data_IF_421170178428
#
_entry.id   IF_421170178428
#
_cell.length_a   1.000
_cell.length_b   1.000
_cell.length_c   1.000
_cell.angle_alpha   90.00
_cell.angle_beta   90.00
_cell.angle_gamma   90.00
#
_symmetry.space_group_name_H-M   'P 1'
#
loop_
_entity.id
_entity.type
_entity.pdbx_description
1 polymer ?
#
# COMPACT_ATOMS: atom_id res chain seq x y z
N UNK A 1 11.88 -14.73 -11.74
CA UNK A 1 11.80 -14.25 -10.50
C UNK A 1 10.78 -12.97 -9.96
N UNK A 2 10.80 -12.91 -8.44
CA UNK A 2 9.22 -12.04 -7.94
C UNK A 2 9.97 -11.19 -7.31
N UNK A 3 9.25 -9.86 -7.71
CA UNK A 3 10.20 -8.43 -6.67
C UNK A 3 8.70 -7.93 -6.32
N UNK A 4 9.10 -7.88 -5.28
CA UNK A 4 7.75 -6.98 -4.52
C UNK A 4 7.66 -5.59 -4.01
N UNK A 5 7.50 -4.87 -4.74
CA UNK A 5 7.64 -3.10 -4.72
C UNK A 5 6.33 -2.77 -3.51
N UNK A 6 6.81 -2.08 -2.69
CA UNK A 6 5.95 -1.14 -1.76
C UNK A 6 6.74 0.25 -1.60
N UNK A 7 5.74 1.43 -1.47
CA UNK A 7 6.05 2.38 -0.39
C UNK A 7 5.66 2.20 0.91
N UNK A 8 6.22 2.76 2.03
CA UNK A 8 6.61 2.90 2.91
C UNK A 8 6.79 3.81 3.86
N UNK A 9 5.08 3.92 4.96
CA UNK A 9 5.31 5.10 5.92
C UNK A 9 5.22 4.96 7.34
N UNK A 10 5.78 3.74 7.90
CA UNK A 10 5.61 3.29 9.33
C UNK A 10 4.52 2.82 9.64
N UNK A 11 4.04 2.03 8.52
CA UNK A 11 2.86 1.33 9.13
C UNK A 11 3.39 -0.04 9.25
N UNK A 12 2.38 -0.49 10.88
CA UNK A 12 3.26 -2.33 11.15
C UNK A 12 2.90 -3.05 10.11
N UNK A 13 2.00 -3.08 9.25
CA UNK A 13 1.45 -4.13 8.43
C UNK A 13 3.02 -4.17 7.65
N UNK A 14 4.45 -3.52 7.52
CA UNK A 14 5.39 -4.26 7.15
C UNK A 14 5.73 -5.50 7.50
N UNK A 15 5.80 -6.06 8.91
CA UNK A 15 6.72 -7.04 9.14
C UNK A 15 5.59 -8.20 8.80
N UNK A 16 4.30 -7.73 9.28
CA UNK A 16 3.32 -8.92 8.60
C UNK A 16 3.84 -9.59 6.95
N UNK A 17 3.30 -8.51 6.04
CA UNK A 17 3.74 -8.41 4.58
C UNK A 17 5.37 -9.19 4.80
N UNK A 18 6.06 -8.70 5.55
CA UNK A 18 7.38 -9.56 4.81
C UNK A 18 7.40 -11.13 5.66
N UNK A 19 6.71 -11.41 6.63
CA UNK A 19 6.92 -12.72 7.05
C UNK A 19 5.80 -13.55 6.11
N UNK A 20 4.66 -12.77 5.51
CA UNK A 20 3.53 -13.52 4.26
C UNK A 20 4.17 -13.76 3.33
N UNK A 21 5.39 -13.38 2.99
CA UNK A 21 5.23 -13.24 1.64
C UNK A 21 7.09 -13.98 1.53
N UNK A 22 7.79 -13.90 2.21
CA UNK A 22 9.20 -14.26 2.66
C UNK A 22 9.17 -15.52 1.65
N UNK A 23 8.63 -16.27 1.42
CA UNK A 23 9.03 -18.04 1.02
C UNK A 23 8.75 -17.53 -0.32
N UNK A 24 8.12 -16.93 -0.76
CA UNK A 24 7.24 -16.28 -1.89
C UNK A 24 7.90 -15.77 -2.93
N UNK A 25 8.54 -14.67 -2.32
CA UNK A 25 9.04 -13.33 -3.11
C UNK A 25 10.73 -13.93 -2.89
N UNK A 26 11.43 -13.30 -4.30
CA UNK A 26 12.47 -13.18 -4.33
C UNK A 26 13.42 -12.25 -3.30
N UNK A 27 12.76 -11.22 -3.93
CA UNK A 27 13.13 -9.63 -2.98
C UNK A 27 12.03 -8.75 -2.81
N UNK A 28 12.31 -8.25 -1.97
CA UNK A 28 11.11 -6.78 -1.32
C UNK A 28 12.25 -5.71 -1.61
N UNK A 29 11.29 -4.37 -2.72
CA UNK A 29 11.90 -3.50 -2.73
C UNK A 29 11.11 -2.62 -1.80
N UNK A 30 11.23 -2.10 -1.01
CA UNK A 30 11.23 -0.77 -0.16
C UNK A 30 11.54 0.17 -0.34
N UNK A 31 10.28 1.50 -0.59
CA UNK A 31 10.87 2.28 -1.01
C UNK A 31 9.82 3.36 -0.03
N UNK A 32 11.20 4.25 0.87
CA UNK A 32 10.65 5.12 1.97
C UNK A 32 11.15 6.50 1.40
N UNK A 33 10.22 7.49 1.83
CA UNK A 33 10.64 8.90 1.47
C UNK A 33 11.16 10.07 2.71
N UNK A 34 11.51 10.57 2.97
CA UNK A 34 11.83 11.80 3.96
C UNK A 34 10.65 12.41 4.17
N UNK A 35 10.38 13.13 3.18
CA UNK A 35 8.97 13.70 2.93
C UNK A 35 7.92 12.77 3.42
N UNK A 36 6.60 13.60 3.90
CA UNK A 36 5.28 12.71 3.25
C UNK A 36 4.55 13.42 2.30
N UNK A 37 3.62 12.42 1.68
CA UNK A 37 2.95 12.80 0.56
C UNK A 37 2.00 13.97 0.82
N UNK A 38 1.71 14.63 1.86
CA UNK A 38 0.96 15.93 2.35
C UNK A 38 1.83 16.89 1.73
N UNK A 39 3.51 17.00 1.80
CA UNK A 39 4.68 18.14 1.23
C UNK A 39 5.32 18.89 2.77
N UNK A 40 4.97 18.17 4.03
CA UNK A 40 5.76 18.81 4.81
C UNK A 40 6.86 18.12 5.25
N UNK A 41 8.30 18.17 6.27
CA UNK A 41 9.20 17.52 6.45
C UNK A 41 8.40 17.05 8.35
N UNK A 42 7.30 16.34 7.86
CA UNK A 42 7.02 15.82 9.25
C UNK A 42 7.44 14.05 10.00
N UNK A 43 8.37 13.93 9.36
CA UNK A 43 8.94 12.82 10.02
C UNK A 43 10.26 13.13 10.39
N UNK A 44 10.27 12.37 11.75
CA UNK A 44 11.53 12.24 13.01
C UNK A 44 12.49 11.47 12.38
N UNK A 45 12.99 11.23 11.10
CA UNK A 45 13.64 10.39 10.38
C UNK A 45 12.94 8.85 10.06
N UNK A 46 13.70 7.87 9.36
CA UNK A 46 13.10 6.96 8.65
C UNK A 46 12.74 5.97 9.67
N UNK A 47 11.42 5.56 8.92
CA UNK A 47 10.92 4.45 9.52
C UNK A 47 11.56 3.25 9.47
N UNK A 48 12.47 2.91 8.33
CA UNK A 48 13.03 1.74 8.19
C UNK A 48 14.38 1.62 9.17
N UNK A 49 14.74 2.72 9.73
CA UNK A 49 15.92 2.73 11.12
C UNK A 49 15.57 3.07 12.06
N UNK A 50 14.09 3.09 12.41
CA UNK A 50 13.62 2.87 13.57
C UNK A 50 13.03 1.14 13.52
N UNK A 51 12.66 0.74 12.53
CA UNK A 51 12.28 -0.53 12.83
C UNK A 51 13.56 -1.63 12.36
N UNK A 52 14.69 -1.22 12.28
CA UNK A 52 15.87 -1.63 11.77
C UNK A 52 15.81 -3.58 12.45
N UNK A 53 15.80 -3.17 13.75
CA UNK A 53 15.46 -4.54 14.33
C UNK A 53 14.51 -5.87 14.00
N UNK A 54 13.29 -5.20 13.56
CA UNK A 54 12.12 -5.88 13.10
C UNK A 54 12.28 -6.14 11.64
N UNK A 55 13.59 -5.74 10.83
CA UNK A 55 13.84 -5.92 9.82
C UNK A 55 14.54 -6.69 9.63
N UNK A 56 15.42 -6.81 10.61
CA UNK A 56 17.16 -8.05 10.12
C UNK A 56 16.55 -9.19 9.63
N UNK A 57 15.77 -10.01 10.29
CA UNK A 57 15.75 -11.61 9.38
C UNK A 57 15.62 -11.74 7.95
N UNK A 58 14.65 -10.07 7.42
CA UNK A 58 14.59 -9.85 6.15
C UNK A 58 15.82 -9.36 4.91
N UNK A 59 16.93 -8.44 6.08
CA UNK A 59 18.01 -8.47 5.29
C UNK A 59 18.56 -8.83 3.80
N UNK A 60 18.05 -10.43 3.61
CA UNK A 60 18.81 -11.10 2.81
C UNK A 60 18.08 -10.81 1.56
N UNK A 61 16.80 -10.26 1.49
CA UNK A 61 15.62 -10.31 0.41
C UNK A 61 14.88 -8.92 0.10
N UNK A 62 15.63 -7.87 1.31
CA UNK A 62 15.15 -6.68 1.75
C UNK A 62 15.59 -6.02 1.03
N UNK A 63 15.30 -5.11 -0.56
CA UNK A 63 16.36 -3.44 -0.28
C UNK A 63 15.32 -2.75 -0.24
N UNK A 64 16.00 -1.70 0.57
CA UNK A 64 15.46 -0.28 0.77
C UNK A 64 15.74 0.81 0.23
N UNK A 65 15.08 1.71 -1.12
CA UNK A 65 15.19 2.94 -1.51
C UNK A 65 14.86 4.11 -0.87
N UNK A 66 15.46 5.00 -0.72
CA UNK A 66 15.34 5.95 0.13
C UNK A 66 15.12 7.36 -1.19
N UNK A 67 13.97 7.96 -0.90
CA UNK A 67 13.65 9.51 -1.64
C UNK A 67 13.83 10.46 -0.97
N UNK A 68 15.53 10.66 -1.10
CA UNK A 68 15.86 12.05 -0.29
C UNK A 68 15.11 13.23 -0.33
N UNK A 69 14.97 13.73 -1.70
CA UNK A 69 13.60 14.70 -1.63
C UNK A 69 12.91 14.46 -3.01
N UNK A 70 11.48 15.10 -3.11
CA UNK A 70 11.08 14.58 -4.33
C UNK A 70 11.14 16.15 -5.38
N UNK A 71 11.13 15.87 -6.52
CA UNK A 71 11.38 16.69 -7.47
C UNK A 71 10.18 17.79 -7.35
N UNK A 72 10.26 18.91 -8.00
CA UNK A 72 9.26 19.63 -7.93
C UNK A 72 8.30 19.86 -9.56
N UNK A 73 7.35 19.25 -9.09
CA UNK A 73 6.38 19.68 -10.39
C UNK A 73 6.65 20.27 -11.76
N UNK A 74 6.38 20.45 -12.61
CA UNK A 74 6.57 21.38 -13.70
C UNK A 74 4.81 22.00 -13.86
N UNK A 75 4.33 22.75 -14.42
CA UNK A 75 3.02 23.49 -14.16
C UNK A 75 2.28 22.41 -15.58
N UNK A 76 3.32 22.29 -16.32
CA UNK A 76 2.23 20.74 -17.27
C UNK A 76 1.82 19.42 -16.85
N UNK A 77 3.07 19.15 -15.70
CA UNK A 77 2.55 17.99 -15.17
C UNK A 77 1.56 18.12 -13.97
N UNK A 78 1.80 19.18 -13.69
CA UNK A 78 0.29 19.54 -12.84
C UNK A 78 -0.75 19.15 -13.21
N UNK A 79 -0.60 19.99 -14.71
CA UNK A 79 -2.17 20.31 -15.16
C UNK A 79 -2.55 19.14 -16.17
N UNK A 80 -1.85 18.01 -16.11
CA UNK A 80 -2.22 16.48 -16.30
C UNK A 80 -2.92 15.56 -15.33
N UNK A 81 -2.47 15.89 -13.83
CA UNK A 81 -3.34 15.80 -12.73
C UNK A 81 -4.42 16.37 -12.83
N UNK A 82 -4.72 17.58 -13.49
CA UNK A 82 -6.21 17.87 -12.92
C UNK A 82 -7.23 17.15 -14.01
N UNK A 83 -7.55 16.15 -12.49
CA UNK A 83 -9.06 16.10 -12.98
C UNK A 83 -10.49 16.96 -11.96
N UNK A 84 -11.42 16.69 -11.99
CA UNK A 84 -12.17 17.43 -11.09
C UNK A 84 -12.43 17.40 -10.31
N UNK A 85 -11.37 16.53 -9.00
CA UNK A 85 -11.85 16.37 -7.90
C UNK A 85 -10.10 17.22 -7.42
N UNK A 86 -9.11 17.63 -8.30
CA UNK A 86 -7.83 18.26 -8.36
C UNK A 86 -8.04 19.54 -8.02
N UNK A 87 -9.16 19.93 -9.10
CA UNK A 87 -9.59 21.54 -9.50
C UNK A 87 -10.33 22.13 -8.03
N UNK A 88 -10.86 20.93 -7.50
CA UNK A 88 -11.31 21.61 -5.89
C UNK A 88 -10.04 21.57 -4.71
N UNK A 89 -8.97 21.06 -4.93
CA UNK A 89 -7.93 20.52 -3.64
C UNK A 89 -6.72 20.55 -4.57
N UNK A 90 -6.40 21.98 -4.91
CA UNK A 90 -4.85 22.19 -5.72
C UNK A 90 -3.27 21.28 -5.04
N UNK A 91 -3.56 21.88 -3.95
CA UNK A 91 -2.69 20.72 -2.96
C UNK A 91 -2.78 19.49 -2.65
N UNK A 92 -3.62 18.64 -3.43
CA UNK A 92 -3.68 17.52 -3.29
C UNK A 92 -2.99 17.08 -4.59
N UNK A 93 -3.20 17.66 -6.18
CA UNK A 93 -2.19 17.39 -6.71
C UNK A 93 -0.39 17.42 -6.65
N UNK A 94 0.00 18.00 -6.37
CA UNK A 94 1.22 18.57 -5.44
C UNK A 94 1.49 16.85 -4.67
N UNK A 95 0.27 16.18 -3.42
CA UNK A 95 0.40 15.35 -2.98
C UNK A 95 0.27 13.75 -3.80
N UNK A 96 -0.52 14.04 -4.99
CA UNK A 96 -0.58 12.84 -5.96
C UNK A 96 0.73 13.01 -6.87
N UNK A 97 0.89 13.96 -7.23
CA UNK A 97 2.22 13.74 -8.09
C UNK A 97 3.56 12.91 -6.94
N UNK A 98 3.70 13.24 -5.54
CA UNK A 98 4.61 12.91 -4.97
C UNK A 98 4.34 11.13 -4.69
N UNK A 99 2.83 11.07 -4.56
CA UNK A 99 2.78 9.90 -4.52
C UNK A 99 3.14 8.86 -5.78
N UNK A 100 2.48 9.21 -6.90
CA UNK A 100 2.89 8.56 -8.58
C UNK A 100 4.56 8.99 -8.47
N UNK A 101 5.15 9.78 -7.79
CA UNK A 101 6.29 9.93 -8.12
C UNK A 101 7.24 9.11 -7.07
N UNK A 102 6.75 8.43 -5.99
CA UNK A 102 7.37 7.29 -4.78
C UNK A 102 7.13 5.98 -5.35
N UNK A 103 6.08 5.57 -6.04
CA UNK A 103 5.65 4.30 -6.60
C UNK A 103 6.79 3.91 -7.64
N UNK A 104 6.85 5.06 -8.78
CA UNK A 104 7.63 5.18 -9.87
C UNK A 104 8.78 4.96 -9.40
N UNK A 105 9.38 5.51 -7.96
CA UNK A 105 11.07 5.26 -7.69
C UNK A 105 11.28 4.27 -7.70
N UNK A 106 10.85 3.07 -7.60
CA UNK A 106 11.81 1.37 -7.58
C UNK A 106 12.01 1.10 -9.48
N UNK A 107 11.25 1.87 -10.43
CA UNK A 107 11.55 1.83 -11.93
C UNK A 107 13.05 0.83 -12.00
N UNK A 108 13.53 2.47 -12.13
CA UNK A 108 15.41 1.95 -12.51
C UNK A 108 16.16 1.42 -11.71
N UNK A 109 15.69 1.04 -10.29
CA UNK A 109 16.26 -0.31 -9.68
C UNK A 109 15.78 -1.89 -10.41
N UNK A 110 14.60 -1.22 -10.54
CA UNK A 110 13.89 -3.13 -11.58
C UNK A 110 14.61 -3.05 -12.93
N UNK A 111 14.40 -2.04 -13.75
CA UNK A 111 15.25 -2.18 -15.18
C UNK A 111 16.70 -2.43 -15.17
N UNK A 112 17.61 -2.21 -14.09
CA UNK A 112 18.60 -2.01 -14.01
C UNK A 112 19.09 -3.66 -13.28
N UNK A 113 18.65 -4.12 -12.34
CA UNK A 113 18.45 -5.76 -12.12
C UNK A 113 18.15 -6.59 -12.44
N UNK A 114 16.65 -6.28 -13.03
CA UNK A 114 16.01 -7.60 -13.92
C UNK A 114 15.88 -7.29 -14.80
N UNK A 115 16.68 -6.30 -15.84
CA UNK A 115 15.44 -5.61 -17.11
C UNK A 115 16.53 -7.00 -18.01
N UNK A 116 17.06 -7.52 -18.29
CA UNK A 116 17.35 -8.78 -19.35
C UNK A 116 16.85 -10.11 -18.96
N UNK A 117 16.54 -10.52 -17.89
CA UNK A 117 15.88 -11.77 -17.31
C UNK A 117 14.00 -11.01 -17.25
N UNK A 118 13.51 -12.74 -17.02
CA UNK A 118 12.40 -13.23 -16.77
C UNK A 118 11.86 -12.77 -15.02
N UNK A 119 10.82 -12.10 -14.97
CA UNK A 119 10.41 -11.18 -14.00
C UNK A 119 8.84 -11.20 -13.63
N UNK A 120 8.29 -10.77 -12.73
CA UNK A 120 7.30 -10.76 -12.11
C UNK A 120 7.40 -9.46 -11.30
N UNK A 121 6.86 -8.24 -11.55
CA UNK A 121 6.87 -7.06 -10.57
C UNK A 121 5.54 -7.19 -9.79
N UNK A 122 5.17 -7.56 -8.56
CA UNK A 122 4.39 -7.39 -7.41
C UNK A 122 4.32 -5.71 -7.43
N UNK A 123 3.40 -5.02 -7.58
CA UNK A 123 3.29 -3.59 -7.14
C UNK A 123 2.13 -3.27 -6.03
N UNK A 124 2.64 -2.91 -5.06
CA UNK A 124 1.73 -2.45 -4.15
C UNK A 124 1.57 -1.84 -3.07
N UNK A 125 0.64 -0.99 -2.17
CA UNK A 125 1.25 -0.12 -1.13
C UNK A 125 0.83 -1.01 -0.17
N UNK A 126 1.92 -0.88 1.29
CA UNK A 126 2.78 -1.37 2.04
C UNK A 126 1.20 -2.32 2.80
N UNK A 127 0.39 -1.64 2.84
CA UNK A 127 -1.49 -2.48 3.51
C UNK A 127 -1.75 -3.03 2.46
N UNK A 128 -1.85 -3.28 1.13
CA UNK A 128 -2.11 -4.35 0.26
C UNK A 128 -1.17 -5.72 0.81
N UNK A 129 -1.99 -6.64 1.09
CA UNK A 129 -1.13 -8.11 1.58
C UNK A 129 -1.85 -9.09 0.42
N UNK A 130 -0.67 -9.39 -0.51
CA UNK A 130 -0.73 -10.09 -1.68
C UNK A 130 -1.11 -12.02 -1.54
N UNK A 131 -2.17 -12.61 -1.52
CA UNK A 131 -1.87 -14.20 -0.68
C UNK A 131 -0.51 -14.86 -1.67
N UNK A 132 -0.22 -15.19 -0.55
CA UNK A 132 1.08 -16.07 -1.39
C UNK A 132 0.76 -17.38 -1.96
N UNK A 133 -0.27 -17.93 -2.09
CA UNK A 133 -1.11 -18.77 -2.80
C UNK A 133 -0.79 -18.18 -4.41
N UNK A 134 -1.42 -16.95 -4.56
CA UNK A 134 -1.60 -16.16 -5.84
C UNK A 134 -0.01 -16.01 -5.76
N UNK A 135 0.97 -15.59 -5.45
CA UNK A 135 2.47 -15.46 -5.51
C UNK A 135 3.21 -16.61 -5.83
N UNK A 136 2.93 -17.64 -5.75
CA UNK A 136 3.19 -19.41 -6.13
C UNK A 136 2.67 -19.38 -7.39
N UNK A 137 1.78 -19.25 -8.14
CA UNK A 137 0.54 -19.33 -9.40
C UNK A 137 1.38 -18.94 -10.06
N UNK A 138 1.32 -17.18 -9.93
CA UNK A 138 2.31 -16.10 -10.69
C UNK A 138 3.74 -16.50 -11.67
N UNK A 139 3.76 -17.52 -10.24
CA UNK A 139 5.59 -17.96 -10.35
C UNK A 139 6.12 -19.32 -11.21
N UNK A 140 5.25 -20.33 -10.56
CA UNK A 140 5.03 -21.56 -11.21
C UNK A 140 4.12 -22.04 -12.58
N UNK A 141 2.97 -20.94 -12.93
CA UNK A 141 2.30 -21.55 -13.88
C UNK A 141 2.20 -20.59 -14.76
N UNK A 142 3.08 -21.02 -16.07
CA UNK A 142 3.44 -20.32 -17.88
C UNK A 142 2.22 -19.90 -17.94
N UNK A 143 1.22 -20.18 -17.86
CA UNK A 143 -0.05 -19.67 -18.89
C UNK A 143 -0.31 -18.56 -17.90
N UNK A 144 -0.19 -18.76 -16.28
CA UNK A 144 -0.33 -17.43 -15.59
C UNK A 144 0.33 -16.45 -16.06
N UNK A 145 1.74 -16.56 -15.67
CA UNK A 145 2.84 -15.48 -16.25
C UNK A 145 2.52 -15.22 -17.64
N UNK A 146 2.05 -15.87 -18.69
CA UNK A 146 2.04 -15.42 -19.75
C UNK A 146 1.05 -13.91 -19.98
N UNK A 147 -0.39 -13.77 -19.14
CA UNK A 147 -1.19 -13.11 -18.85
C UNK A 147 -0.46 -11.85 -18.49
N UNK A 148 0.70 -12.26 -17.36
CA UNK A 148 1.14 -10.91 -16.81
C UNK A 148 1.83 -9.84 -17.83
N UNK A 149 1.65 -10.25 -19.31
CA UNK A 149 2.24 -9.05 -20.16
C UNK A 149 1.48 -8.08 -20.27
N UNK A 150 0.24 -7.49 -19.83
CA UNK A 150 -0.39 -6.36 -18.86
C UNK A 150 -0.62 -6.67 -17.34
N UNK A 151 -0.58 -5.16 -16.98
CA UNK A 151 -0.73 -5.56 -15.71
C UNK A 151 -2.47 -6.26 -14.60
N UNK A 152 -2.52 -6.95 -14.29
CA UNK A 152 -3.13 -7.80 -13.47
C UNK A 152 -3.54 -7.42 -11.98
N UNK A 153 -4.36 -6.77 -12.22
CA UNK A 153 -4.67 -6.26 -10.69
C UNK A 153 -5.30 -7.56 -9.68
N UNK A 154 -4.89 -7.51 -8.38
CA UNK A 154 -5.21 -8.58 -6.91
C UNK A 154 -6.26 -8.10 -6.61
N UNK A 155 -7.32 -8.77 -6.56
CA UNK A 155 -8.55 -8.65 -5.81
C UNK A 155 -8.74 -8.53 -4.77
N UNK A 156 -8.44 -7.86 -3.80
CA UNK A 156 -8.18 -7.88 -2.19
C UNK A 156 -9.72 -7.73 -1.68
N UNK A 157 -9.89 -8.76 -0.78
CA UNK A 157 -10.83 -8.45 0.49
C UNK A 157 -10.33 -7.10 1.36
N UNK A 158 -11.33 -6.22 1.67
CA UNK A 158 -11.07 -4.97 2.06
C UNK A 158 -11.37 -4.64 3.39
N UNK A 159 -10.34 -4.74 4.41
CA UNK A 159 -10.48 -4.23 5.43
C UNK A 159 -10.37 -3.17 6.47
N UNK A 160 -11.12 -2.19 7.13
CA UNK A 160 -10.72 -0.88 7.89
C UNK A 160 -10.58 -1.33 9.30
N UNK A 161 -9.33 -0.89 9.69
CA UNK A 161 -9.10 -0.61 11.32
C UNK A 161 -7.94 -1.77 11.96
N UNK A 162 -8.81 -3.22 11.51
CA UNK A 162 -8.32 -4.31 11.73
C UNK A 162 -9.31 -5.63 11.28
N UNK A 163 -8.57 -6.47 10.98
CA UNK A 163 -9.30 -7.54 10.66
C UNK A 163 -10.59 -8.00 11.21
N UNK A 164 -11.51 -7.14 11.98
CA UNK A 164 -12.94 -7.66 12.64
C UNK A 164 -14.03 -6.60 11.50
N UNK A 165 -13.60 -5.84 11.15
CA UNK A 165 -14.22 -4.72 9.61
C UNK A 165 -14.11 -4.74 8.60
N UNK A 166 -14.97 -5.48 7.74
CA UNK A 166 -14.41 -5.51 6.51
C UNK A 166 -15.66 -4.61 5.83
N UNK A 167 -15.05 -4.10 4.44
CA UNK A 167 -16.09 -3.67 3.39
C UNK A 167 -16.45 -4.31 2.55
N UNK A 168 -17.90 -3.95 1.78
CA UNK A 168 -18.47 -4.74 1.23
C UNK A 168 -17.37 -5.33 -0.44
N UNK A 169 -17.20 -4.17 -1.23
CA UNK A 169 -16.61 -4.04 -1.86
C UNK A 169 -15.15 -4.28 -1.84
N UNK A 170 -14.76 -4.93 -3.02
CA UNK A 170 -13.22 -5.47 -2.69
C UNK A 170 -12.15 -4.52 -3.09
N UNK A 171 -11.34 -4.20 -2.91
CA UNK A 171 -9.90 -3.24 -3.25
C UNK A 171 -8.94 -4.21 -4.03
N UNK A 172 -8.92 -3.20 -5.43
CA UNK A 172 -7.82 -4.11 -6.53
C UNK A 172 -6.99 -2.81 -7.03
N UNK A 173 -6.07 -2.10 -6.36
CA UNK A 173 -5.21 -1.32 -6.91
C UNK A 173 -4.08 -1.90 -6.94
N UNK A 174 -3.46 -3.19 -6.50
CA UNK A 174 -2.30 -3.53 -6.03
C UNK A 174 -2.61 -4.55 -7.61
N UNK A 175 -1.27 -4.49 -7.99
CA UNK A 175 -1.05 -5.80 -9.50
C UNK A 175 -0.03 -6.63 -9.62
N UNK A 176 0.11 -7.52 -10.45
CA UNK A 176 1.24 -8.09 -11.03
C UNK A 176 1.47 -7.65 -12.20
N UNK A 177 2.50 -7.64 -12.68
CA UNK A 177 3.17 -7.42 -14.44
C UNK A 177 4.23 -8.21 -14.68
N UNK A 178 4.58 -8.86 -15.84
CA UNK A 178 5.71 -9.75 -15.65
C UNK A 178 7.02 -8.45 -16.58
N UNK A 179 8.03 -9.09 -17.09
CA UNK A 179 9.06 -7.83 -17.67
C UNK A 179 8.45 -7.62 -19.15
N UNK A 180 7.54 -8.06 -19.56
CA UNK A 180 7.29 -8.14 -21.43
C UNK A 180 6.50 -6.67 -20.83
N UNK A 181 5.44 -6.64 -19.59
CA UNK A 181 4.36 -5.58 -19.87
C UNK A 181 5.13 -4.75 -18.96
N UNK A 182 6.17 -4.71 -17.93
CA UNK A 182 6.68 -3.81 -17.51
C UNK A 182 8.20 -2.84 -18.21
N UNK A 183 8.12 -3.59 -19.70
CA UNK A 183 8.79 -2.83 -20.58
C UNK A 183 8.18 -2.30 -21.74
N UNK A 184 6.76 -2.96 -21.91
CA UNK A 184 6.06 -1.94 -22.62
C UNK A 184 5.47 -0.63 -22.21
N UNK A 185 5.13 -0.60 -20.80
CA UNK A 185 4.61 0.68 -20.30
C UNK A 185 5.85 1.21 -19.58
N UNK A 186 7.11 1.09 -20.43
CA UNK A 186 8.61 1.95 -20.14
C UNK A 186 8.44 1.66 -18.25
N UNK A 187 8.21 0.65 -17.72
CA UNK A 187 8.19 1.13 -16.45
C UNK A 187 7.21 1.73 -15.17
N UNK A 188 6.41 2.23 -16.33
CA UNK A 188 5.56 3.52 -15.26
C UNK A 188 4.37 2.93 -14.26
N UNK A 189 5.42 2.53 -12.75
CA UNK A 189 4.10 1.43 -12.13
C UNK A 189 3.11 2.49 -11.84
N UNK A 190 2.68 3.56 -11.86
CA UNK A 190 1.82 4.39 -11.34
C UNK A 190 0.62 4.05 -12.85
N UNK A 191 0.84 4.81 -14.12
CA UNK A 191 0.18 4.04 -14.99
C UNK A 191 -0.48 2.73 -15.49
N UNK A 192 0.40 1.62 -14.98
CA UNK A 192 0.10 0.38 -14.71
C UNK A 192 -1.03 0.43 -13.71
N UNK A 193 -1.18 0.60 -12.94
CA UNK A 193 -2.12 0.73 -11.28
C UNK A 193 -3.55 0.92 -11.65
N UNK A 194 -3.26 2.87 -13.27
CA UNK A 194 -4.57 2.97 -13.51
C UNK A 194 -5.27 2.40 -14.82
N UNK A 195 -4.54 1.21 -15.19
CA UNK A 195 -4.72 0.28 -16.13
C UNK A 195 -6.07 -0.66 -16.47
N UNK A 196 -7.39 -0.20 -16.85
CA UNK A 196 -8.41 -1.30 -16.72
C UNK A 196 -7.86 -2.61 -17.32
N UNK A 197 -7.94 -3.66 -16.66
CA UNK A 197 -7.04 -5.08 -16.73
C UNK A 197 -8.21 -6.08 -16.04
N UNK A 198 -7.64 -7.42 -16.08
CA UNK A 198 -8.38 -8.62 -15.37
C UNK A 198 -7.71 -8.64 -14.16
N UNK A 199 -8.24 -9.26 -13.28
CA UNK A 199 -7.79 -9.61 -11.76
C UNK A 199 -7.66 -10.59 -11.11
N UNK A 200 -6.91 -11.19 -10.04
CA UNK A 200 -6.50 -12.37 -9.71
C UNK A 200 -7.96 -12.17 -8.61
N UNK A 201 -9.42 -12.62 -8.25
CA UNK A 201 -10.07 -13.25 -6.96
C UNK A 201 -9.15 -13.83 -6.09
N UNK A 202 -10.15 -12.80 -4.99
CA UNK A 202 -8.76 -13.54 -3.54
C UNK A 202 -7.17 -13.18 -3.78
N UNK A 203 -7.08 -12.29 -4.45
CA UNK A 203 -5.80 -11.92 -4.50
C UNK A 203 -4.91 -11.12 -3.30
N UNK A 204 -5.63 -11.28 -1.85
CA UNK A 204 -5.21 -10.97 -1.45
C UNK A 204 -5.93 -10.15 -0.14
N UNK A 205 -5.36 -9.19 0.66
CA UNK A 205 -5.63 -8.73 1.99
C UNK A 205 -5.43 -7.06 1.34
N UNK A 206 -5.98 -5.92 1.90
CA UNK A 206 -5.96 -4.95 1.95
C UNK A 206 -6.28 -4.14 3.61
N UNK A 207 -5.71 -3.48 4.23
CA UNK A 207 -5.76 -3.42 5.74
C UNK A 207 -5.88 -1.74 5.99
N UNK A 208 -7.06 -0.89 5.22
CA UNK A 208 -7.37 0.04 5.14
C UNK A 208 -7.01 1.16 7.35
N UNK A 209 -5.83 1.85 7.67
CA UNK A 209 -5.83 2.30 9.14
C UNK A 209 -5.30 1.59 9.90
N UNK A 210 -4.48 0.13 9.48
CA UNK A 210 -3.79 -0.88 10.75
C UNK A 210 -2.77 -0.49 11.27
N UNK A 211 -3.34 0.54 12.35
CA UNK A 211 -2.52 1.47 13.18
C UNK A 211 -3.31 1.98 14.34
N UNK A 212 -2.07 2.09 15.58
CA UNK A 212 -2.84 2.73 16.69
C UNK A 212 -3.64 3.65 16.75
N UNK A 213 -4.63 4.52 17.44
CA UNK A 213 -5.69 5.92 17.45
C UNK A 213 -4.08 6.80 17.26
N UNK A 214 -3.11 7.00 17.86
CA UNK A 214 -2.22 7.96 17.27
C UNK A 214 -1.49 7.85 15.88
N UNK A 215 -1.64 6.59 15.45
CA UNK A 215 -1.22 6.79 14.31
C UNK A 215 -2.08 6.64 12.71
N UNK A 216 -3.14 6.58 13.28
CA UNK A 216 -4.66 6.85 12.06
C UNK A 216 -4.31 8.37 12.29
N UNK A 217 -4.41 9.24 13.18
CA UNK A 217 -4.00 11.10 13.02
C UNK A 217 -3.29 10.93 12.40
N UNK A 218 -2.17 10.90 12.62
CA UNK A 218 -0.90 10.44 11.55
C UNK A 218 -0.75 10.69 9.96
N UNK A 219 -1.67 9.26 10.03
CA UNK A 219 -2.05 8.71 8.69
C UNK A 219 -2.66 9.85 7.64
N UNK A 220 -3.97 10.06 8.79
CA UNK A 220 -4.67 11.42 8.06
C UNK A 220 -4.06 12.84 7.62
N UNK A 221 -3.17 12.93 8.44
CA UNK A 221 -2.50 14.42 8.02
C UNK A 221 -1.34 13.94 6.91
N UNK A 222 -0.50 12.79 6.76
CA UNK A 222 0.30 12.68 6.34
C UNK A 222 0.15 12.46 4.31
N UNK A 223 -0.97 12.17 4.00
CA UNK A 223 -1.55 11.04 2.69
C UNK A 223 -1.97 12.17 1.89
N UNK A 224 -2.05 11.36 0.84
CA UNK A 224 -2.81 12.50 -0.36
C UNK A 224 -3.91 13.29 -0.55
N UNK A 225 -4.57 12.88 0.54
CA UNK A 225 -6.34 12.95 0.75
C UNK A 225 -6.38 14.36 1.42
N UNK A 226 -5.98 15.65 1.61
CA UNK A 226 -6.03 16.58 2.10
C UNK A 226 -7.16 17.13 3.11
N UNK A 227 -8.37 16.52 2.32
CA UNK A 227 -9.76 17.15 2.32
C UNK A 227 -10.06 16.50 4.15
N UNK A 228 -9.33 14.60 4.08
CA UNK A 228 -9.35 14.33 5.63
C UNK A 228 -8.93 15.16 6.76
N UNK A 229 -7.73 15.74 6.55
CA UNK A 229 -6.90 16.27 7.57
C UNK A 229 -7.82 17.79 8.27
N UNK A 230 -9.05 17.53 8.72
CA UNK A 230 -9.85 18.17 9.61
C UNK A 230 -10.22 18.07 11.02
N UNK A 231 -10.49 18.79 12.20
CA UNK A 231 -10.41 18.40 13.19
C UNK A 231 -11.39 17.51 13.53
N UNK A 232 -12.58 17.37 12.59
CA UNK A 232 -13.39 16.08 12.94
C UNK A 232 -13.12 15.01 12.81
N UNK A 233 -12.34 14.45 11.97
CA UNK A 233 -11.61 13.15 11.45
C UNK A 233 -10.64 12.82 12.27
N UNK A 234 -9.72 14.05 12.79
CA UNK A 234 -8.60 13.69 13.89
C UNK A 234 -8.91 13.50 15.25
N UNK A 235 -10.36 13.77 15.45
CA UNK A 235 -10.61 13.72 16.96
C UNK A 235 -10.61 12.01 17.60
N UNK A 236 -9.40 11.80 18.52
CA UNK A 236 -9.27 10.56 18.98
C UNK A 236 -10.55 9.90 19.63
N UNK A 237 -11.38 10.14 19.73
CA UNK A 237 -12.51 9.85 20.13
C UNK A 237 -13.27 9.49 19.15
N UNK A 238 -13.60 10.23 18.45
CA UNK A 238 -14.47 9.78 16.79
C UNK A 238 -13.59 8.50 16.59
N UNK A 239 -12.70 8.96 16.57
CA UNK A 239 -11.37 7.38 15.54
C UNK A 239 -11.33 6.14 16.91
N UNK A 240 -11.71 6.09 17.78
CA UNK A 240 -11.97 5.32 19.23
C UNK A 240 -13.46 4.52 19.04
N UNK A 241 -14.33 5.33 18.55
CA UNK A 241 -15.45 5.00 18.31
C UNK A 241 -16.06 4.30 16.82
N UNK A 242 -15.47 4.72 16.11
CA UNK A 242 -15.44 3.64 15.09
C UNK A 242 -14.79 2.53 14.69
N UNK A 243 -13.01 2.52 15.70
CA UNK A 243 -12.73 1.23 16.15
C UNK A 243 -13.82 0.03 16.46
N UNK A 244 -14.71 0.56 17.54
CA UNK A 244 -15.39 -0.47 18.56
C UNK A 244 -16.59 -0.36 17.80
N UNK A 245 -17.32 0.64 16.56
CA UNK A 245 -18.40 0.07 15.98
C UNK A 245 -18.42 -0.11 14.39
N UNK A 246 -17.37 -0.04 13.77
CA UNK A 246 -17.21 -0.38 12.53
C UNK A 246 -17.90 0.95 11.26
N UNK A 247 -18.05 1.78 11.82
CA UNK A 247 -18.27 3.33 11.24
C UNK A 247 -17.08 3.60 10.50
N UNK A 248 -17.49 4.02 9.42
CA UNK A 248 -16.33 4.72 8.36
C UNK A 248 -16.29 6.48 9.32
N UNK A 249 -15.13 6.62 9.56
CA UNK A 249 -14.19 7.38 10.25
C UNK A 249 -14.46 8.45 8.60
N UNK A 250 -14.58 8.28 7.30
CA UNK A 250 -14.30 9.50 6.85
C UNK A 250 -15.71 9.98 6.36
N UNK A 251 -16.74 9.33 7.10
CA UNK A 251 -18.36 10.09 6.74
C UNK A 251 -18.70 10.16 5.37
N UNK A 252 -18.14 9.00 4.64
CA UNK A 252 -18.35 9.78 3.02
C UNK A 252 -19.93 9.31 2.74
N UNK A 253 -20.65 10.36 1.94
CA UNK A 253 -22.02 9.62 1.38
C UNK A 253 -21.79 9.43 -0.16
N UNK A 254 -22.14 7.63 -0.52
CA UNK A 254 -23.32 7.30 0.96
C UNK A 254 -22.42 6.20 1.81
N UNK A 255 -23.32 6.66 3.08
CA UNK A 255 -22.29 6.14 4.09
C UNK A 255 -22.04 4.31 3.79
N UNK A 256 -20.49 4.55 3.67
CA UNK A 256 -19.62 2.70 3.86
C UNK A 256 -19.95 2.21 5.55
N UNK A 257 -20.81 1.18 4.55
CA UNK A 257 -20.84 0.41 5.61
C UNK A 257 -19.93 -0.91 5.86
N UNK A 258 -19.44 -0.94 7.43
CA UNK A 258 -18.37 -1.66 7.85
C UNK A 258 -19.28 -3.17 7.80
N UNK A 259 -18.96 -4.16 8.15
CA UNK A 259 -19.46 -5.67 8.47
C UNK A 259 -18.61 -6.74 9.27
N UNK A 260 -18.96 -6.60 10.24
CA UNK A 260 -17.95 -7.77 11.32
C UNK A 260 -17.72 -9.08 10.42
N UNK A 261 -16.51 -9.44 10.09
CA UNK A 261 -15.80 -10.59 9.96
C UNK A 261 -15.22 -11.51 10.76
N UNK A 262 -15.31 -12.68 10.00
CA UNK A 262 -14.89 -13.75 11.70
C UNK A 262 -13.26 -14.12 11.24
N UNK A 263 -12.93 -13.48 11.89
CA UNK A 263 -10.93 -13.35 12.23
C UNK A 263 -10.64 -14.69 12.26
N UNK A 264 -11.18 -15.65 12.69
CA UNK A 264 -10.84 -17.11 12.56
C UNK A 264 -10.60 -17.83 11.61
N UNK A 265 -11.57 -17.06 10.71
CA UNK A 265 -11.30 -17.80 9.26
C UNK A 265 -9.72 -17.23 8.09
N UNK A 266 -9.52 -16.22 8.69
CA UNK A 266 -8.28 -15.88 7.74
C UNK A 266 -6.79 -16.30 8.43
N UNK A 267 -5.65 -16.62 7.29
CA UNK A 267 -4.61 -17.29 7.60
C UNK A 267 -4.03 -16.83 9.12
N UNK A 268 -3.49 -18.01 9.72
CA UNK A 268 -2.56 -17.52 11.32
C UNK A 268 -1.82 -16.28 11.45
N UNK A 269 -1.20 -16.06 10.39
CA UNK A 269 -0.38 -14.48 10.58
C UNK A 269 -1.42 -13.73 10.99
N UNK A 270 -2.04 -13.59 10.09
CA UNK A 270 -3.40 -12.43 10.09
C UNK A 270 -4.01 -12.34 11.03
N UNK A 271 -4.26 -13.19 11.86
CA UNK A 271 -4.98 -13.23 13.14
C UNK A 271 -4.35 -12.95 14.36
N UNK A 272 -2.87 -13.44 13.92
CA UNK A 272 -1.76 -12.81 14.93
C UNK A 272 -1.47 -11.21 15.38
N UNK A 273 -1.38 -10.61 14.54
CA UNK A 273 -1.32 -9.61 13.64
C UNK A 273 -2.69 -8.73 14.29
N UNK A 274 -3.49 -9.46 13.76
CA UNK A 274 -5.43 -8.83 14.59
C UNK A 274 -5.16 -8.64 16.26
N UNK A 275 -4.77 -9.67 17.03
CA UNK A 275 -4.75 -9.67 18.31
C UNK A 275 -4.00 -8.61 18.82
N UNK A 276 -2.51 -8.39 18.40
CA UNK A 276 -1.52 -7.49 18.90
C UNK A 276 -2.05 -6.38 18.38
N UNK A 277 -2.73 -6.03 17.11
CA UNK A 277 -2.99 -4.61 16.70
C UNK A 277 -4.18 -4.19 17.53
N UNK A 278 -5.55 -4.84 17.71
CA UNK A 278 -6.14 -4.76 18.64
C UNK A 278 -5.89 -4.66 20.46
N UNK A 279 -5.22 -5.05 20.65
CA UNK A 279 -4.49 -4.52 22.24
C UNK A 279 -3.65 -3.19 21.75
N UNK A 280 -3.50 -3.06 20.95
CA UNK A 280 -2.70 -1.26 20.67
C UNK A 280 -3.55 -0.49 20.59
N UNK A 281 -4.61 -1.06 20.06
CA UNK A 281 -5.92 0.23 19.76
C UNK A 281 -6.53 0.46 21.09
N UNK A 282 -7.13 -0.69 21.81
CA UNK A 282 -7.61 -0.66 23.30
C UNK A 282 -6.69 0.44 24.25
N UNK A 283 -5.49 -0.02 24.41
CA UNK A 283 -4.42 0.35 25.83
C UNK A 283 -3.32 1.10 25.28
N UNK A 284 -3.08 1.48 24.06
CA UNK A 284 -2.01 2.28 23.68
C UNK A 284 -2.61 3.26 22.95
N UNK A 285 -2.84 4.50 24.19
CA UNK A 285 -3.67 5.61 23.60
C UNK A 285 -2.95 6.74 23.98
#
# INVERSE_FOLDING_TARGET
KIADIFMYNGEPLLELRLKLLYDVVDEFICVEARDVHSGARQKQGLYVEQYAEVLKPYRDKLTILIIEEFPTPDAGTLEALHTSWTHIFPESAQAWYRESYHRNYAADYVRSKYGNGAFVALVCDVDELPDPAIVREVRDSFGTYEKLSTPHHLVMEHFFYNFQWRYVDPFSNAYAVNEQGFRDMEGDLNLMRMSPNSGFRGGGWHGSYFLSVPGIVRKLESYAHREYSTEQFLDPNTIRGCLRSGCNILQQEPVWVLHEHNVSALPPPLQEFHCNLVFLQEHCG
#
